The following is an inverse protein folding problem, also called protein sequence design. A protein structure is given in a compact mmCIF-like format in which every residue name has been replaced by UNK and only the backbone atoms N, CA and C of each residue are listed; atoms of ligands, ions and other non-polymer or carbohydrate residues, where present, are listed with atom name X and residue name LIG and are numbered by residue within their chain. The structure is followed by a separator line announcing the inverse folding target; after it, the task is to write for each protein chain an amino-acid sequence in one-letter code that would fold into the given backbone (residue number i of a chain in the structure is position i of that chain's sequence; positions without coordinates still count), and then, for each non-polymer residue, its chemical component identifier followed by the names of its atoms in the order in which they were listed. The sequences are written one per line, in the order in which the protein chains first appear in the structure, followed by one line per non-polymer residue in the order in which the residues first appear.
data_IF_071443161817
#
_entry.id   IF_071443161817
#
_cell.length_a   1.000
_cell.length_b   1.000
_cell.length_c   1.000
_cell.angle_alpha   90.00
_cell.angle_beta   90.00
_cell.angle_gamma   90.00
#
_symmetry.space_group_name_H-M   'P 1'
#
loop_
_entity.id
_entity.type
_entity.pdbx_description
1 polymer ?
#
# COMPACT_ATOMS: atom_id res chain seq x y z
N UNK A 1 2.03 -4.57 -8.99
CA UNK A 1 2.62 -4.57 -7.31
C UNK A 1 3.70 -5.32 -6.79
N UNK A 2 4.62 -4.77 -6.45
CA UNK A 2 5.82 -5.57 -5.78
C UNK A 2 5.52 -5.58 -3.99
N UNK A 3 6.13 -6.16 -3.79
CA UNK A 3 6.07 -6.11 -1.99
C UNK A 3 7.39 -6.64 -1.60
N UNK A 4 8.47 -6.21 -1.14
CA UNK A 4 9.22 -6.34 -0.51
C UNK A 4 9.20 -6.54 1.14
N UNK A 5 10.08 -6.75 1.98
CA UNK A 5 10.23 -6.40 3.50
C UNK A 5 10.63 -5.25 3.90
N UNK A 6 11.02 -4.16 2.96
CA UNK A 6 11.08 -2.53 3.02
C UNK A 6 10.61 -1.74 2.59
N UNK A 7 9.61 -2.47 1.53
CA UNK A 7 8.97 -1.34 0.75
C UNK A 7 7.81 -2.10 0.03
N UNK A 8 6.36 -1.16 -0.30
CA UNK A 8 5.43 -1.27 -1.16
C UNK A 8 5.90 -0.84 -2.83
N UNK A 9 5.54 -1.27 -3.46
CA UNK A 9 5.64 -0.55 -4.83
C UNK A 9 4.56 -1.40 -5.59
N UNK A 10 3.51 -0.18 -5.66
CA UNK A 10 2.36 -0.19 -6.52
C UNK A 10 2.42 0.56 -8.16
N UNK A 11 1.91 -0.23 -8.90
CA UNK A 11 2.23 0.27 -10.20
C UNK A 11 0.43 0.78 -11.17
N UNK A 12 0.49 2.02 -11.31
CA UNK A 12 -0.31 2.73 -11.91
C UNK A 12 -0.23 2.40 -13.44
N UNK A 13 -1.39 2.07 -14.00
CA UNK A 13 -1.47 2.00 -15.36
C UNK A 13 -1.62 3.41 -16.20
N UNK A 14 -1.35 3.84 -17.16
CA UNK A 14 -1.76 4.93 -17.68
C UNK A 14 -1.01 6.28 -16.51
N UNK A 15 -0.42 5.94 -15.55
CA UNK A 15 0.11 7.25 -14.64
C UNK A 15 -1.55 7.77 -14.04
N UNK A 16 -2.64 7.14 -14.50
CA UNK A 16 -4.14 8.02 -14.18
C UNK A 16 -4.32 7.99 -12.96
N UNK A 17 -3.93 8.45 -11.86
CA UNK A 17 -4.65 8.40 -10.26
C UNK A 17 -5.70 9.47 -9.63
N UNK A 18 -5.95 10.03 -11.21
CA UNK A 18 -7.50 10.69 -10.45
C UNK A 18 -8.53 9.82 -9.83
N UNK A 19 -8.70 9.00 -10.13
CA UNK A 19 -9.46 7.97 -10.04
C UNK A 19 -8.95 6.92 -8.92
N UNK A 20 -7.70 7.39 -8.53
CA UNK A 20 -7.00 7.00 -7.10
C UNK A 20 -7.28 7.48 -5.94
N UNK A 21 -7.82 8.92 -5.72
CA UNK A 21 -8.16 9.91 -4.80
C UNK A 21 -8.71 9.31 -3.55
N UNK A 22 -9.13 8.06 -3.31
CA UNK A 22 -9.26 7.62 -2.38
C UNK A 22 -8.26 6.77 -1.33
N UNK A 23 -7.84 7.06 0.01
CA UNK A 23 -7.28 6.77 0.93
C UNK A 23 -6.42 5.36 0.69
N UNK A 24 -5.33 5.26 1.35
CA UNK A 24 -4.64 3.42 0.74
C UNK A 24 -4.20 3.30 2.04
N UNK A 25 -4.38 1.95 2.96
CA UNK A 25 -3.72 1.52 4.01
C UNK A 25 -2.75 -0.03 3.72
N UNK A 26 -1.74 0.11 5.02
CA UNK A 26 -0.86 -1.02 4.70
C UNK A 26 -1.21 -1.20 6.14
N UNK A 27 -1.32 -2.78 6.28
CA UNK A 27 -1.12 -3.39 7.56
C UNK A 27 -0.31 -4.15 7.53
N UNK A 28 1.19 -4.17 8.13
CA UNK A 28 2.30 -4.57 8.09
C UNK A 28 2.13 -5.74 9.76
N UNK A 29 2.25 -7.18 9.12
CA UNK A 29 2.30 -8.03 10.25
C UNK A 29 3.56 -8.32 10.69
N UNK A 30 3.88 -8.44 11.68
CA UNK A 30 5.11 -8.25 12.17
C UNK A 30 5.53 -9.79 12.54
N UNK A 31 6.50 -9.94 11.92
CA UNK A 31 7.29 -11.56 12.90
C UNK A 31 7.43 -12.00 14.39
N UNK A 32 7.57 -10.54 15.45
CA UNK A 32 7.21 -10.64 16.30
C UNK A 32 6.14 -9.62 16.58
N UNK A 33 5.15 -10.30 17.69
CA UNK A 33 3.40 -9.71 17.73
C UNK A 33 3.90 -8.68 18.66
N UNK A 34 4.83 -8.48 19.62
CA UNK A 34 5.29 -7.14 21.13
C UNK A 34 5.14 -6.44 19.80
N UNK A 35 5.67 -6.07 18.45
CA UNK A 35 5.58 -4.82 17.91
C UNK A 35 4.23 -4.90 17.19
N UNK A 36 2.99 -5.34 17.32
CA UNK A 36 2.07 -5.05 16.71
C UNK A 36 1.12 -3.98 17.76
N UNK A 37 -0.02 -3.43 17.25
CA UNK A 37 -1.05 -2.60 17.99
C UNK A 37 -2.31 -4.00 18.60
N UNK A 38 -3.21 -3.64 19.20
CA UNK A 38 -4.26 -4.87 19.91
C UNK A 38 -4.82 -5.46 18.57
N UNK A 39 -4.69 -4.83 17.41
CA UNK A 39 -5.36 -5.35 15.93
C UNK A 39 -4.29 -6.98 15.33
N UNK A 40 -2.78 -6.80 16.15
CA UNK A 40 -1.76 -7.58 15.82
C UNK A 40 -1.24 -7.09 14.99
N UNK A 41 -1.67 -5.96 13.89
CA UNK A 41 -0.25 -5.20 12.79
C UNK A 41 -0.56 -4.30 13.17
N UNK A 42 0.48 -3.22 12.35
CA UNK A 42 0.75 -1.67 12.36
C UNK A 42 0.15 -1.25 11.14
N UNK A 43 -0.46 -0.16 11.68
CA UNK A 43 -1.60 0.31 10.28
C UNK A 43 -0.73 1.89 9.92
N UNK A 44 -0.33 1.95 8.19
CA UNK A 44 0.02 2.94 7.69
C UNK A 44 -1.09 3.64 7.17
N UNK A 45 -1.65 4.83 6.96
CA UNK A 45 -2.00 5.28 5.74
C UNK A 45 -1.63 5.96 4.75
N UNK A 46 -1.96 6.21 3.73
CA UNK A 46 -1.23 6.91 2.54
C UNK A 46 -2.33 7.60 1.04
N UNK A 47 -1.92 8.51 0.92
CA UNK A 47 -2.48 8.92 -0.60
C UNK A 47 -1.32 8.84 -1.28
N UNK A 48 -2.06 8.17 -2.56
CA UNK A 48 -0.92 8.05 -3.90
C UNK A 48 -1.07 9.36 -4.37
N UNK A 49 -1.99 10.55 -4.23
CA UNK A 49 -1.29 11.87 -4.90
C UNK A 49 -0.83 12.88 -4.15
N UNK A 50 -0.29 11.79 -2.54
CA UNK A 50 1.20 13.01 -1.95
C UNK A 50 2.11 12.37 -1.97
N UNK A 51 2.59 11.41 -2.91
CA UNK A 51 3.88 10.14 -3.58
C UNK A 51 4.39 11.35 -4.76
N UNK A 52 5.23 11.28 -4.77
CA UNK A 52 5.83 11.36 -5.77
C UNK A 52 6.07 10.03 -6.84
N UNK A 53 6.31 9.59 -8.13
CA UNK A 53 5.83 8.45 -8.71
C UNK A 53 8.03 8.46 -8.58
N UNK A 54 8.57 6.92 -8.68
CA UNK A 54 9.46 6.56 -8.46
C UNK A 54 10.37 6.23 -9.94
N UNK A 55 9.52 6.08 -11.07
CA UNK A 55 9.80 5.35 -12.20
C UNK A 55 8.16 5.52 -13.06
N UNK A 56 8.71 5.90 -14.59
CA UNK A 56 7.52 5.69 -15.73
C UNK A 56 8.27 4.75 -16.53
N UNK A 57 7.57 3.71 -17.19
CA UNK A 57 7.66 2.98 -18.15
C UNK A 57 6.89 3.27 -19.33
N UNK A 58 7.34 3.24 -20.45
CA UNK A 58 6.10 2.80 -21.47
C UNK A 58 6.29 1.57 -22.30
N UNK A 59 5.37 1.01 -21.43
CA UNK A 59 5.40 -0.30 -22.02
C UNK A 59 4.51 -0.52 -22.76
N UNK A 60 4.56 -0.84 -24.17
CA UNK A 60 3.63 -1.07 -24.96
C UNK A 60 2.62 0.09 -25.41
N UNK A 61 2.95 1.08 -25.32
CA UNK A 61 2.20 2.27 -25.66
C UNK A 61 1.14 2.75 -24.67
N UNK A 62 1.43 2.64 -23.42
CA UNK A 62 0.85 2.88 -22.16
C UNK A 62 1.95 2.92 -20.79
N UNK A 63 2.03 4.20 -20.58
CA UNK A 63 2.89 4.65 -19.21
C UNK A 63 2.41 4.32 -18.02
N UNK A 64 3.31 3.45 -17.54
CA UNK A 64 2.88 3.15 -16.27
C UNK A 64 3.96 3.94 -15.27
N UNK A 65 3.04 4.14 -14.03
CA UNK A 65 3.64 4.68 -12.73
C UNK A 65 3.97 4.18 -12.00
N UNK A 66 5.28 4.11 -11.08
CA UNK A 66 5.73 3.22 -9.49
C UNK A 66 5.61 4.31 -8.79
N UNK A 67 4.76 3.91 -7.44
CA UNK A 67 4.37 4.42 -6.45
C UNK A 67 5.26 3.50 -5.28
N UNK A 68 6.01 4.04 -4.54
CA UNK A 68 6.57 3.40 -3.42
C UNK A 68 6.26 4.02 -2.17
N UNK A 69 6.24 3.43 -1.23
CA UNK A 69 5.55 3.33 0.05
C UNK A 69 6.43 2.68 0.99
N UNK A 70 7.48 3.12 1.50
CA UNK A 70 8.30 2.55 2.54
C UNK A 70 7.85 1.71 3.99
N UNK A 71 8.69 0.70 4.35
CA UNK A 71 7.96 0.01 5.31
C UNK A 71 9.10 0.19 6.99
N UNK A 72 8.76 0.99 7.46
CA UNK A 72 9.74 1.29 8.49
C UNK A 72 9.86 -0.12 9.33
N UNK A 73 9.34 -1.19 8.90
CA UNK A 73 10.00 -2.31 10.48
C UNK A 73 10.66 -3.82 9.46
N UNK A 74 12.18 -3.76 10.00
CA UNK A 74 12.41 -4.92 9.12
C UNK A 74 12.23 -6.00 9.32
N UNK A 75 11.21 -6.48 10.01
CA UNK A 75 10.89 -7.79 9.99
C UNK A 75 9.44 -8.18 9.89
N UNK A 76 8.66 -8.06 8.86
CA UNK A 76 7.66 -7.89 8.83
C UNK A 76 6.96 -9.52 7.67
N UNK A 77 6.57 -10.29 8.25
CA UNK A 77 6.00 -11.49 7.26
C UNK A 77 4.90 -11.37 6.44
N UNK A 78 4.67 -10.71 6.54
CA UNK A 78 2.45 -10.33 5.90
C UNK A 78 2.64 -8.76 5.54
N UNK A 79 1.85 -8.54 4.39
CA UNK A 79 1.51 -7.06 4.19
C UNK A 79 0.08 -7.09 3.76
N UNK A 80 -0.47 -6.57 4.38
CA UNK A 80 -2.02 -6.24 3.51
C UNK A 80 -2.17 -4.52 2.92
N UNK A 81 -2.39 -4.69 1.71
CA UNK A 81 -3.12 -3.49 1.05
C UNK A 81 -4.24 -3.50 0.55
N UNK A 82 -4.73 -1.86 0.98
CA UNK A 82 -5.93 -1.82 0.66
C UNK A 82 -6.29 -0.61 0.08
N UNK A 83 -7.53 -0.27 -0.57
CA UNK A 83 -7.90 1.71 -0.22
C UNK A 83 -9.77 1.63 0.11
N UNK A 84 -9.41 2.71 0.46
CA UNK A 84 -10.59 2.86 1.65
C UNK A 84 -11.02 4.15 1.52
N UNK A 85 -12.54 4.39 1.52
CA UNK A 85 -13.27 5.69 1.72
C UNK A 85 -13.79 5.93 2.99
N UNK A 86 -13.30 7.26 3.75
CA UNK A 86 -14.30 7.35 4.79
C UNK A 86 -15.00 8.25 4.88
N UNK A 87 -16.36 7.89 4.45
CA UNK A 87 -17.63 8.75 4.28
C UNK A 87 -17.61 9.37 5.75
N UNK A 88 -17.69 10.77 6.11
CA UNK A 88 -18.39 11.08 6.77
C UNK A 88 -17.97 10.80 8.70
N UNK A 89 -16.23 10.34 8.30
CA UNK A 89 -15.27 10.06 9.15
C UNK A 89 -14.95 9.24 10.26
N UNK A 90 -16.68 8.53 10.12
CA UNK A 90 -16.75 7.16 11.86
C UNK A 90 -16.57 5.72 11.11
N UNK A 91 -16.82 5.60 9.70
CA UNK A 91 -16.37 4.07 9.37
C UNK A 91 -15.51 3.93 8.01
N UNK A 92 -14.45 3.36 7.92
CA UNK A 92 -14.01 3.63 6.53
C UNK A 92 -14.73 2.23 5.83
N UNK A 93 -14.62 2.68 4.58
CA UNK A 93 -15.53 1.71 3.40
C UNK A 93 -13.89 0.71 2.67
N UNK A 94 -13.96 -0.53 3.15
CA UNK A 94 -12.89 -0.99 2.38
C UNK A 94 -13.20 -0.87 0.98
N UNK A 95 -13.13 -0.71 -0.09
CA UNK A 95 -12.79 -0.75 -1.45
C UNK A 95 -12.54 -1.63 -2.17
N UNK A 96 -10.96 -2.15 -1.80
CA UNK A 96 -10.73 -3.66 -1.54
C UNK A 96 -9.47 -3.63 -1.36
N UNK A 97 -8.94 -4.73 -0.63
CA UNK A 97 -7.52 -5.36 -0.17
C UNK A 97 -7.06 -6.57 -0.91
N UNK A 98 -5.87 -6.38 -0.79
CA UNK A 98 -5.14 -7.67 -0.99
C UNK A 98 -3.77 -7.79 -0.23
N UNK A 99 -3.79 -9.26 0.64
CA UNK A 99 -2.47 -9.57 1.46
C UNK A 99 -1.36 -10.67 0.18
N UNK A 100 -0.19 -10.15 0.91
CA UNK A 100 0.97 -10.27 0.78
C UNK A 100 1.66 -11.38 1.28
N UNK A 101 1.86 -12.40 1.58
CA UNK A 101 3.14 -12.80 2.33
C UNK A 101 4.59 -13.18 1.82
N UNK A 102 5.53 -12.77 2.68
CA UNK A 102 6.80 -12.32 2.38
C UNK A 102 8.17 -13.34 2.72
N UNK A 103 7.02 -14.20 3.50
CA UNK A 103 8.11 -15.58 3.99
C UNK A 103 7.79 -16.77 3.06
N UNK A 104 7.77 -16.88 1.71
CA UNK A 104 7.05 -17.68 0.81
C UNK A 104 8.04 -17.28 -0.72
#
# INVERSE_FOLDING_TARGET
MTVTASEVTLGVKACNIDKLGDEFFLHLYPTDATSAGPEGFVNQQFNLKTLTPIESSDQAGVASCHYRVKISSSDVKRVAVGQFRAPEGRCCEILWTKEVKLDE
#
